data_IF_675476328009
#
_entry.id   IF_675476328009
#
_cell.length_a   1.000
_cell.length_b   1.000
_cell.length_c   1.000
_cell.angle_alpha   90.00
_cell.angle_beta   90.00
_cell.angle_gamma   90.00
#
_symmetry.space_group_name_H-M   'P 1'
#
loop_
_entity.id
_entity.type
_entity.pdbx_description
1 polymer ?
#
# COMPACT_ATOMS: atom_id res chain seq x y z
N UNK A 1 -15.90 22.28 6.11
CA UNK A 1 -16.16 21.47 4.78
C UNK A 1 -15.46 22.14 3.69
N UNK A 2 -14.09 22.26 3.97
CA UNK A 2 -13.08 22.65 2.80
C UNK A 2 -13.00 22.16 1.48
N UNK A 3 -13.57 23.27 0.46
CA UNK A 3 -13.41 22.74 -0.71
C UNK A 3 -12.04 22.59 -1.42
N UNK A 4 -11.18 21.12 -1.45
CA UNK A 4 -10.35 20.76 -2.04
C UNK A 4 -10.78 20.48 -3.56
N UNK A 5 -11.45 21.89 -4.00
CA UNK A 5 -11.32 22.14 -5.71
C UNK A 5 -10.02 21.60 -6.35
N UNK A 6 -9.09 20.49 -6.25
CA UNK A 6 -8.00 20.65 -6.97
C UNK A 6 -7.71 21.61 -8.16
N UNK A 7 -6.96 23.08 -7.92
CA UNK A 7 -7.09 24.32 -8.76
C UNK A 7 -6.48 23.81 -10.04
N UNK A 8 -7.55 24.41 -10.87
CA UNK A 8 -7.14 23.66 -12.31
C UNK A 8 -5.93 23.75 -12.98
N UNK A 9 -5.25 24.89 -12.69
CA UNK A 9 -3.63 25.17 -12.74
C UNK A 9 -2.60 24.02 -12.23
N UNK A 10 -3.12 23.11 -11.14
CA UNK A 10 -2.44 22.28 -10.52
C UNK A 10 -2.70 21.04 -11.78
N UNK A 11 -3.55 20.94 -12.23
CA UNK A 11 -4.17 19.61 -12.90
C UNK A 11 -3.66 19.90 -14.53
N UNK A 12 -3.29 21.25 -14.89
CA UNK A 12 -2.82 21.35 -15.95
C UNK A 12 -1.32 20.97 -15.78
N UNK A 13 -0.71 21.14 -15.07
CA UNK A 13 0.42 20.80 -14.58
C UNK A 13 1.14 19.50 -14.31
N UNK A 14 -0.33 18.35 -13.67
CA UNK A 14 -0.35 17.10 -13.33
C UNK A 14 -0.09 16.51 -15.27
N UNK A 15 -1.01 16.78 -15.80
CA UNK A 15 -1.48 16.71 -16.97
C UNK A 15 -0.07 16.86 -18.01
N UNK A 16 0.76 17.31 -17.60
CA UNK A 16 1.96 17.87 -18.65
C UNK A 16 2.75 17.13 -18.48
N UNK A 17 2.93 16.78 -16.91
CA UNK A 17 4.15 15.84 -16.36
C UNK A 17 3.75 14.44 -16.74
N UNK A 18 2.39 14.19 -16.73
CA UNK A 18 2.15 12.74 -17.18
C UNK A 18 2.36 12.27 -18.31
N UNK A 19 1.72 13.25 -19.51
CA UNK A 19 2.33 13.34 -20.69
C UNK A 19 3.57 13.18 -21.04
N UNK A 20 4.78 13.63 -20.45
CA UNK A 20 6.28 13.48 -21.11
C UNK A 20 6.41 12.34 -19.98
N UNK A 21 6.50 11.93 -18.81
CA UNK A 21 6.96 10.73 -18.13
C UNK A 21 6.40 9.34 -17.57
N UNK A 22 5.10 9.09 -18.23
CA UNK A 22 3.96 7.92 -17.38
C UNK A 22 4.53 6.76 -17.79
N UNK A 23 5.33 6.75 -19.38
CA UNK A 23 5.61 5.60 -19.48
C UNK A 23 6.72 4.98 -18.12
N UNK A 24 7.53 6.11 -17.62
CA UNK A 24 8.72 6.06 -16.77
C UNK A 24 8.02 5.41 -15.34
N UNK A 25 7.57 6.13 -15.37
CA UNK A 25 6.42 6.02 -14.02
C UNK A 25 5.88 4.60 -13.28
N UNK A 26 5.42 4.29 -14.95
CA UNK A 26 4.95 2.83 -14.85
C UNK A 26 5.76 2.13 -14.60
N UNK A 27 6.92 1.95 -15.67
CA UNK A 27 8.08 1.12 -15.66
C UNK A 27 8.42 1.04 -14.06
N UNK A 28 8.66 2.10 -13.55
CA UNK A 28 9.29 1.79 -12.09
C UNK A 28 8.42 1.39 -11.09
N UNK A 29 7.10 1.79 -11.01
CA UNK A 29 6.49 1.10 -10.36
C UNK A 29 5.71 -0.61 -10.47
N UNK A 30 5.99 -0.76 -11.58
CA UNK A 30 5.73 -2.36 -11.74
C UNK A 30 7.32 -3.16 -12.29
N UNK A 31 7.88 -2.52 -11.41
CA UNK A 31 9.58 -2.98 -11.38
C UNK A 31 10.56 -3.18 -12.62
N UNK A 32 9.77 -2.88 -13.84
CA UNK A 32 10.36 -3.16 -15.41
C UNK A 32 11.74 -2.48 -15.03
N UNK A 33 12.08 -1.22 -14.65
CA UNK A 33 12.90 -0.62 -14.42
C UNK A 33 13.54 -0.73 -12.83
N UNK A 34 14.55 -0.91 -12.92
CA UNK A 34 14.99 -0.68 -11.41
C UNK A 34 15.48 1.00 -10.68
N UNK A 35 15.07 1.38 -9.97
CA UNK A 35 15.26 2.42 -9.41
C UNK A 35 17.09 2.80 -9.20
N UNK A 36 17.80 3.99 -10.35
CA UNK A 36 18.70 4.38 -10.09
C UNK A 36 19.29 5.37 -9.09
N UNK A 37 18.61 5.96 -8.35
CA UNK A 37 18.11 6.78 -7.27
C UNK A 37 17.45 7.37 -5.90
N UNK A 38 18.34 7.70 -4.97
CA UNK A 38 17.01 8.01 -3.98
C UNK A 38 16.07 8.56 -4.53
N UNK A 39 15.48 9.50 -5.15
CA UNK A 39 14.40 10.17 -5.74
C UNK A 39 13.68 8.97 -6.40
N UNK A 40 14.07 8.45 -7.69
CA UNK A 40 13.59 6.68 -8.12
C UNK A 40 12.66 6.36 -6.86
N UNK A 41 13.75 5.86 -5.93
CA UNK A 41 13.71 4.82 -5.05
C UNK A 41 12.02 5.77 -4.04
N UNK A 42 12.06 6.79 -3.68
CA UNK A 42 10.99 7.84 -3.41
C UNK A 42 10.07 7.19 -3.87
N UNK A 43 9.97 7.79 -5.27
CA UNK A 43 8.73 7.51 -5.73
C UNK A 43 8.67 6.31 -6.39
N UNK A 44 8.69 5.46 -6.11
CA UNK A 44 8.48 3.59 -5.99
C UNK A 44 8.09 3.46 -4.99
N UNK A 45 8.51 3.96 -3.78
CA UNK A 45 7.71 3.97 -2.22
C UNK A 45 6.27 4.59 -2.13
N UNK A 46 6.26 6.06 -2.68
CA UNK A 46 5.23 6.42 -2.69
C UNK A 46 4.24 5.97 -3.39
N UNK A 47 4.31 5.47 -5.46
CA UNK A 47 3.27 4.39 -5.63
C UNK A 47 2.93 3.26 -5.11
N UNK A 48 4.02 2.84 -4.52
CA UNK A 48 3.22 1.89 -3.53
C UNK A 48 2.63 2.16 -2.23
N UNK A 49 2.38 3.49 -2.15
CA UNK A 49 1.51 3.84 -1.30
C UNK A 49 2.37 3.75 0.39
N UNK A 50 3.71 3.73 0.30
CA UNK A 50 4.98 3.35 1.49
C UNK A 50 5.06 4.36 2.22
N UNK A 51 5.01 5.54 1.31
CA UNK A 51 5.33 7.02 1.63
C UNK A 51 4.40 8.05 1.46
N UNK A 52 4.26 9.36 1.69
CA UNK A 52 3.64 10.61 1.28
C UNK A 52 4.36 10.99 0.27
N UNK A 53 3.41 11.46 -0.85
CA UNK A 53 4.22 12.55 -2.04
C UNK A 53 4.64 13.42 -1.40
N UNK A 54 5.63 14.27 -1.97
CA UNK A 54 6.58 15.66 -1.82
C UNK A 54 6.78 16.26 -2.82
N UNK A 55 7.00 15.76 -3.97
CA UNK A 55 7.08 16.52 -5.31
C UNK A 55 6.02 16.51 -6.19
N UNK A 56 6.26 17.61 -6.85
CA UNK A 56 4.39 17.64 -8.00
C UNK A 56 4.62 16.59 -9.34
N UNK A 57 5.92 15.38 -9.51
CA UNK A 57 6.25 14.17 -10.17
C UNK A 57 5.38 12.93 -9.21
N UNK A 58 5.53 12.95 -7.87
CA UNK A 58 4.92 12.36 -7.33
C UNK A 58 3.22 12.61 -6.93
N UNK A 59 2.79 13.67 -6.57
CA UNK A 59 1.66 14.17 -6.90
C UNK A 59 0.86 13.59 -8.26
N UNK A 60 1.73 14.24 -9.24
CA UNK A 60 0.84 14.01 -10.26
C UNK A 60 0.70 12.70 -10.89
N UNK A 61 1.50 11.30 -10.10
CA UNK A 61 1.47 10.16 -10.33
C UNK A 61 0.20 9.62 -9.51
N UNK A 62 0.63 9.75 -8.38
CA UNK A 62 -0.75 9.57 -7.41
C UNK A 62 -2.16 9.67 -7.40
N UNK A 63 -2.25 10.66 -8.64
CA UNK A 63 -3.75 11.55 -8.97
C UNK A 63 -3.65 10.61 -10.07
N UNK A 64 -2.97 10.54 -10.85
CA UNK A 64 -3.30 9.50 -11.92
C UNK A 64 -3.73 8.19 -11.76
N UNK A 65 -3.22 7.84 -10.50
CA UNK A 65 -3.61 6.35 -9.77
C UNK A 65 -4.85 6.20 -9.40
N UNK A 66 -5.27 7.44 -8.48
CA UNK A 66 -6.58 7.28 -8.01
C UNK A 66 -7.62 7.81 -9.02
N UNK A 67 -7.28 8.18 -10.05
CA UNK A 67 -8.19 8.68 -10.96
C UNK A 67 -8.46 7.55 -11.76
N UNK A 68 -7.31 6.90 -12.22
CA UNK A 68 -7.74 5.42 -12.76
C UNK A 68 -8.18 3.97 -11.56
N UNK A 69 -8.59 4.19 -10.26
CA UNK A 69 -8.80 3.33 -9.42
C UNK A 69 -7.47 2.56 -9.05
N UNK A 70 -6.18 2.81 -9.56
CA UNK A 70 -5.57 1.86 -9.28
C UNK A 70 -4.96 1.99 -7.91
N UNK A 71 -4.98 0.81 -7.25
CA UNK A 71 -4.47 0.35 -6.01
C UNK A 71 -2.95 0.29 -5.87
N UNK A 72 -2.38 1.10 -5.01
CA UNK A 72 -1.15 1.21 -4.72
C UNK A 72 -0.92 -0.73 -4.03
N UNK A 73 0.36 -0.82 -4.84
CA UNK A 73 1.20 -2.59 -4.26
C UNK A 73 0.91 -2.39 -3.04
N UNK A 74 1.33 -2.02 -2.16
CA UNK A 74 0.91 -2.27 -0.94
C UNK A 74 0.28 -1.81 -0.02
N UNK A 75 -1.22 -1.82 -0.41
CA UNK A 75 -1.84 -1.39 0.91
C UNK A 75 -1.73 -2.75 1.97
N UNK A 76 -1.40 -2.58 3.11
CA UNK A 76 -1.33 -3.61 4.17
C UNK A 76 -2.82 -3.17 4.41
N UNK A 77 -3.54 -4.52 3.69
CA UNK A 77 -4.81 -4.79 4.35
C UNK A 77 -4.62 -4.71 5.92
N UNK A 78 -4.76 -3.79 6.58
CA UNK A 78 -4.83 -4.51 8.08
C UNK A 78 -5.24 -6.03 8.29
N UNK A 79 -4.93 -6.52 8.72
CA UNK A 79 -5.37 -7.64 9.18
C UNK A 79 -6.41 -7.83 9.84
N UNK A 80 -7.86 -8.38 9.46
CA UNK A 80 -8.86 -8.05 10.42
C UNK A 80 -8.57 -8.50 11.65
N UNK A 81 -8.97 -7.86 12.64
CA UNK A 81 -8.70 -8.07 13.70
C UNK A 81 -10.01 -9.48 14.33
N UNK A 82 -9.16 -10.30 15.22
CA UNK A 82 -9.26 -11.67 15.55
C UNK A 82 -10.83 -11.88 15.88
N UNK A 83 -11.20 -10.23 17.03
CA UNK A 83 -12.77 -10.08 17.16
C UNK A 83 -13.45 -10.17 15.86
N UNK A 84 -13.57 -9.91 14.49
CA UNK A 84 -14.29 -9.31 13.35
C UNK A 84 -14.36 -10.49 12.82
N UNK A 85 -13.15 -11.25 13.18
CA UNK A 85 -13.24 -13.01 12.38
C UNK A 85 -13.94 -13.54 13.02
N UNK A 86 -14.01 -13.89 14.38
CA UNK A 86 -14.94 -14.80 15.34
C UNK A 86 -15.99 -14.65 15.49
N UNK A 87 -16.53 -12.49 15.32
CA UNK A 87 -18.07 -12.72 15.27
C UNK A 87 -19.29 -13.65 15.03
N UNK A 88 -18.67 -14.77 13.68
CA UNK A 88 -19.71 -15.12 12.79
C UNK A 88 -19.24 -16.49 13.53
N UNK A 89 -18.66 -16.67 14.06
CA UNK A 89 -18.27 -18.34 14.86
C UNK A 89 -19.39 -18.48 16.29
N UNK A 90 -19.25 -19.72 16.07
CA UNK A 90 -19.99 -19.85 17.72
C UNK A 90 -18.71 -20.03 18.86
N UNK A 91 -19.60 -20.02 19.77
CA UNK A 91 -18.12 -19.98 20.78
C UNK A 91 -17.72 -20.96 21.14
N UNK A 92 -16.47 -21.37 20.87
CA UNK A 92 -16.07 -22.37 20.90
C UNK A 92 -15.28 -23.39 20.20
N UNK A 93 -15.88 -23.00 18.73
CA UNK A 93 -15.26 -23.16 17.18
C UNK A 93 -14.04 -22.69 16.57
N UNK A 94 -13.76 -23.16 16.21
CA UNK A 94 -12.69 -23.34 15.47
C UNK A 94 -12.31 -22.75 14.25
N UNK A 95 -12.12 -21.59 13.46
CA UNK A 95 -12.45 -21.64 11.40
C UNK A 95 -10.92 -22.54 10.98
N UNK A 96 -11.22 -23.77 10.20
CA UNK A 96 -10.29 -24.52 9.66
C UNK A 96 -10.15 -23.58 8.29
N UNK A 97 -9.18 -22.94 8.22
CA UNK A 97 -8.75 -22.08 6.57
C UNK A 97 -8.55 -23.55 5.90
N UNK A 98 -9.42 -23.46 4.69
CA UNK A 98 -9.09 -24.60 4.09
C UNK A 98 -7.56 -24.07 2.64
N UNK A 99 -7.09 -23.11 3.11
CA UNK A 99 -6.04 -23.00 2.14
C UNK A 99 -4.45 -23.88 3.10
N UNK A 100 -4.15 -24.25 2.46
CA UNK A 100 -2.89 -25.13 2.65
C UNK A 100 -1.59 -24.23 2.22
N UNK A 101 -0.80 -23.23 3.66
CA UNK A 101 -0.04 -22.85 3.72
C UNK A 101 0.00 -21.46 5.00
N UNK A 102 -0.84 -21.08 5.41
CA UNK A 102 -0.06 -20.21 6.36
C UNK A 102 0.29 -20.75 7.65
N UNK A 103 1.25 -21.11 7.73
CA UNK A 103 1.84 -21.73 9.14
C UNK A 103 1.41 -20.76 10.44
N UNK A 104 -0.18 -21.30 11.11
CA UNK A 104 -0.02 -20.80 12.64
C UNK A 104 0.84 -20.42 13.30
N UNK A 105 2.21 -21.32 12.98
CA UNK A 105 3.12 -21.13 14.36
C UNK A 105 3.62 -20.32 14.76
N UNK A 106 3.62 -19.02 14.22
CA UNK A 106 4.34 -17.52 14.60
C UNK A 106 3.34 -16.70 15.49
N UNK A 107 2.02 -16.66 15.62
CA UNK A 107 1.07 -15.91 16.03
C UNK A 107 0.99 -16.29 17.27
N UNK A 108 1.48 -17.75 18.02
CA UNK A 108 0.93 -17.89 19.05
C UNK A 108 2.33 -17.92 19.80
N UNK A 109 3.39 -17.87 19.27
CA UNK A 109 4.98 -17.70 20.25
C UNK A 109 5.39 -16.41 21.14
N UNK A 110 4.53 -15.10 20.20
CA UNK A 110 4.85 -14.02 20.65
C UNK A 110 3.43 -13.44 21.61
N UNK A 111 2.73 -14.15 22.43
CA UNK A 111 1.68 -14.04 23.33
C UNK A 111 1.90 -14.93 24.26
N UNK A 112 2.79 -15.91 24.60
CA UNK A 112 3.20 -16.44 25.94
C UNK A 112 4.48 -15.14 26.26
N UNK A 113 4.41 -13.95 26.89
CA UNK A 113 5.60 -13.95 27.89
C UNK A 113 6.13 -14.43 28.94
N UNK A 114 7.04 -14.32 28.76
CA UNK A 114 7.61 -14.94 30.20
C UNK A 114 8.80 -15.82 30.33
N UNK A 115 9.90 -15.65 30.46
CA UNK A 115 11.04 -16.27 31.22
C UNK A 115 12.09 -17.25 30.90
N UNK A 116 13.14 -17.38 31.23
CA UNK A 116 14.34 -17.71 30.80
C UNK A 116 13.93 -19.13 31.43
N UNK A 117 14.81 -20.21 30.40
CA UNK A 117 15.75 -21.15 31.42
C UNK A 117 16.60 -22.35 30.28
N UNK A 118 17.82 -22.38 29.96
CA UNK A 118 18.53 -23.23 29.48
C UNK A 118 18.85 -22.90 27.58
#
# INVERSE_FOLDING_TARGET
MEQDGENPRTIERYEALLREHLLFYDALRLRERRPRSAAQRQFQDVAWGKAAPVTDHELAYVWHLKARRIAPFNIPVPAPHIDDVMAGFDVGARPVSGDVGTKWDNAWREYRGGREFF
#
